data_IF_415308657330
#
_entry.id   IF_415308657330
#
_cell.length_a   1.000
_cell.length_b   1.000
_cell.length_c   1.000
_cell.angle_alpha   90.00
_cell.angle_beta   90.00
_cell.angle_gamma   90.00
#
_symmetry.space_group_name_H-M   'P 1'
#
loop_
_entity.id
_entity.type
_entity.pdbx_description
1 polymer ?
#
# COMPACT_ATOMS: atom_id res chain seq x y z
N UNK A 1 11.26 53.48 36.91
CA UNK A 1 11.17 52.35 35.89
C UNK A 1 10.35 51.33 35.72
N UNK A 2 9.46 51.61 34.87
CA UNK A 2 8.33 51.07 34.57
C UNK A 2 8.94 49.26 34.15
N UNK A 3 7.83 48.74 35.07
CA UNK A 3 8.07 47.13 35.25
C UNK A 3 7.57 46.71 33.56
N UNK A 4 8.56 45.82 33.05
CA UNK A 4 8.54 45.11 31.67
C UNK A 4 7.84 43.69 32.20
N UNK A 5 6.24 43.50 31.92
CA UNK A 5 5.63 42.58 31.79
C UNK A 5 5.85 41.62 30.93
N UNK A 6 6.70 40.32 31.23
CA UNK A 6 6.51 39.89 30.13
C UNK A 6 5.01 38.57 29.56
N UNK A 7 4.75 39.47 28.41
CA UNK A 7 3.83 38.58 27.67
C UNK A 7 4.02 37.59 27.04
N UNK A 8 3.94 36.33 28.11
CA UNK A 8 4.29 35.05 26.79
C UNK A 8 3.08 34.94 26.23
N UNK A 9 2.89 34.91 24.97
CA UNK A 9 2.12 34.87 24.13
C UNK A 9 1.97 33.21 23.94
N UNK A 10 0.71 32.73 24.00
CA UNK A 10 0.22 31.03 24.24
C UNK A 10 0.32 30.28 22.79
N UNK A 11 0.20 31.14 21.37
CA UNK A 11 0.03 31.13 20.16
C UNK A 11 1.47 30.58 19.98
N UNK A 12 2.69 30.01 20.09
CA UNK A 12 3.82 29.68 19.58
C UNK A 12 4.21 28.54 20.84
N UNK A 13 3.03 27.49 20.80
CA UNK A 13 2.71 26.03 21.83
C UNK A 13 3.30 25.15 20.22
N UNK A 14 4.49 25.24 19.56
CA UNK A 14 4.67 24.24 18.89
C UNK A 14 5.16 22.61 20.25
N UNK A 15 4.44 22.54 19.77
CA UNK A 15 3.96 21.02 20.84
C UNK A 15 5.61 20.22 20.35
N UNK A 16 6.64 20.21 20.44
CA UNK A 16 8.04 19.58 20.18
C UNK A 16 7.65 18.05 20.28
N UNK A 17 7.26 17.63 19.47
CA UNK A 17 7.26 15.77 19.82
C UNK A 17 8.44 15.31 19.89
N UNK A 18 8.42 15.01 21.24
CA UNK A 18 9.45 13.57 21.25
C UNK A 18 9.42 12.47 20.46
N UNK A 19 10.09 12.21 19.63
CA UNK A 19 10.24 10.92 19.35
C UNK A 19 10.65 10.21 19.88
N UNK A 20 9.84 8.88 19.74
CA UNK A 20 10.02 7.85 21.06
C UNK A 20 10.93 6.60 19.99
N UNK A 21 11.30 6.38 18.89
CA UNK A 21 12.37 5.38 18.23
C UNK A 21 13.03 6.33 18.12
N UNK A 22 14.53 6.07 17.81
CA UNK A 22 15.69 6.30 17.41
C UNK A 22 16.00 6.50 16.43
N UNK A 23 16.34 7.79 15.71
CA UNK A 23 16.77 7.97 14.27
C UNK A 23 18.33 6.83 14.22
N UNK A 24 17.65 6.02 12.89
CA UNK A 24 18.90 5.23 12.60
C UNK A 24 20.10 5.72 12.37
N UNK A 25 21.11 5.05 12.34
CA UNK A 25 22.67 5.40 11.98
C UNK A 25 23.47 4.59 10.62
N UNK A 26 23.89 4.85 9.62
CA UNK A 26 24.64 3.90 8.47
C UNK A 26 25.48 3.08 9.74
N UNK A 27 25.70 1.75 8.94
CA UNK A 27 26.19 1.00 9.64
C UNK A 27 27.52 0.40 8.77
N UNK A 28 29.04 -0.03 9.10
CA UNK A 28 29.65 -0.62 8.70
C UNK A 28 29.42 -1.67 7.64
N UNK A 29 29.59 -1.81 6.24
CA UNK A 29 28.94 -2.42 5.16
C UNK A 29 27.77 -1.92 4.91
N UNK A 30 27.61 -0.99 4.99
CA UNK A 30 26.06 0.15 4.33
C UNK A 30 26.69 0.09 2.34
N UNK A 31 25.98 -0.17 1.89
CA UNK A 31 26.51 0.27 0.37
C UNK A 31 26.41 2.01 0.41
N UNK A 32 27.45 2.71 -0.20
CA UNK A 32 27.28 3.96 0.10
C UNK A 32 26.13 4.51 -0.81
N UNK A 33 26.19 3.93 -2.23
CA UNK A 33 25.42 5.06 -2.92
C UNK A 33 24.05 4.08 -3.50
N UNK A 34 23.31 3.27 -2.41
CA UNK A 34 22.50 2.52 -2.74
C UNK A 34 21.03 3.73 -2.34
N UNK A 35 20.95 4.20 -2.01
CA UNK A 35 20.36 5.63 -2.80
C UNK A 35 20.93 6.79 -2.52
N UNK A 36 20.33 7.87 -4.07
CA UNK A 36 20.59 8.94 -4.32
C UNK A 36 19.08 9.58 -3.80
N UNK A 37 20.10 10.96 -3.40
CA UNK A 37 19.13 12.42 -2.78
C UNK A 37 19.74 13.28 -3.37
N UNK A 38 18.60 14.28 -4.22
CA UNK A 38 18.79 15.24 -5.26
C UNK A 38 17.75 16.31 -4.39
N UNK A 39 18.36 17.62 -4.25
CA UNK A 39 17.52 18.29 -4.09
C UNK A 39 17.15 19.31 -5.27
N UNK A 40 16.36 19.57 -6.27
CA UNK A 40 16.28 20.88 -7.24
C UNK A 40 14.74 21.42 -6.46
N UNK A 41 15.32 22.96 -6.18
CA UNK A 41 14.46 23.79 -5.23
C UNK A 41 13.34 23.41 -4.42
N UNK A 42 12.16 23.60 -4.63
CA UNK A 42 11.69 22.46 -3.64
C UNK A 42 11.49 21.48 -3.75
N UNK A 43 11.23 20.59 -4.84
CA UNK A 43 11.51 18.99 -4.46
C UNK A 43 12.64 18.05 -3.68
N UNK A 44 12.51 17.55 -2.77
CA UNK A 44 13.26 16.67 -2.80
C UNK A 44 13.33 15.58 -3.49
N UNK A 45 13.89 14.65 -3.86
CA UNK A 45 13.68 13.30 -4.53
C UNK A 45 14.75 12.40 -3.77
N UNK A 46 14.61 11.45 -3.59
CA UNK A 46 14.71 9.89 -2.98
C UNK A 46 14.74 8.86 -4.22
N UNK A 47 16.06 8.93 -4.80
CA UNK A 47 15.86 7.64 -5.88
C UNK A 47 17.16 6.80 -5.48
N UNK A 48 16.11 5.29 -5.07
CA UNK A 48 16.42 4.03 -5.03
C UNK A 48 17.49 3.54 -5.81
N UNK A 49 18.70 3.64 -5.53
CA UNK A 49 19.40 3.18 -6.65
C UNK A 49 20.60 1.87 -6.59
N UNK A 50 19.51 0.98 -6.65
CA UNK A 50 19.88 -0.68 -6.94
C UNK A 50 19.24 -1.34 -8.36
N UNK A 51 19.47 -1.02 -9.28
CA UNK A 51 18.95 -1.40 -10.58
C UNK A 51 19.08 -2.53 -10.91
N UNK A 52 19.97 -3.65 -10.46
CA UNK A 52 20.71 -4.64 -10.99
C UNK A 52 19.96 -5.84 -9.65
N UNK A 53 19.43 -5.09 -8.90
CA UNK A 53 18.95 -5.95 -7.63
C UNK A 53 16.95 -5.60 -7.82
N UNK A 54 16.62 -4.79 -8.95
CA UNK A 54 15.21 -4.12 -8.73
C UNK A 54 15.09 -3.50 -7.79
N UNK A 55 16.39 -2.60 -7.07
CA UNK A 55 15.90 -1.62 -6.50
C UNK A 55 15.08 -2.18 -4.87
N UNK A 56 15.16 -3.47 -4.74
CA UNK A 56 15.10 -4.06 -3.48
C UNK A 56 15.50 -3.27 -2.49
N UNK A 57 14.60 -2.91 -1.20
CA UNK A 57 14.36 -2.91 0.39
C UNK A 57 15.71 -3.16 0.83
N UNK A 58 16.49 -2.78 1.33
CA UNK A 58 17.53 -3.30 2.44
C UNK A 58 17.36 -2.74 3.81
N UNK A 59 18.33 -2.92 4.66
CA UNK A 59 18.26 -2.06 5.92
C UNK A 59 18.82 -0.98 5.70
N UNK A 60 20.50 -0.68 4.93
CA UNK A 60 21.21 0.05 4.49
C UNK A 60 20.47 1.47 4.15
N UNK A 61 19.27 1.13 3.02
CA UNK A 61 18.67 1.84 2.45
C UNK A 61 17.22 2.71 3.42
N UNK A 62 17.16 2.31 4.54
CA UNK A 62 15.93 2.50 5.56
C UNK A 62 16.60 3.33 6.75
N UNK A 63 17.99 2.91 6.94
CA UNK A 63 18.96 3.98 7.19
C UNK A 63 19.78 5.63 6.90
N UNK A 64 18.95 5.18 5.36
CA UNK A 64 19.71 6.10 5.02
C UNK A 64 18.38 7.21 4.50
N UNK A 65 17.59 6.75 4.33
CA UNK A 65 16.34 7.48 3.96
C UNK A 65 15.43 8.09 5.48
N UNK A 66 15.53 7.21 6.64
CA UNK A 66 14.73 8.00 7.30
C UNK A 66 15.56 8.99 8.56
N UNK A 67 16.71 9.34 7.88
CA UNK A 67 17.17 10.33 8.64
C UNK A 67 17.39 11.63 8.09
N UNK A 68 16.86 11.55 6.52
CA UNK A 68 16.88 12.25 5.67
C UNK A 68 15.32 13.27 5.46
N UNK A 69 14.16 11.93 5.88
CA UNK A 69 12.36 12.43 6.01
C UNK A 69 12.66 13.06 7.06
N UNK A 70 13.58 13.09 8.15
CA UNK A 70 13.51 13.68 9.41
C UNK A 70 14.28 14.96 9.63
N UNK A 71 15.11 15.35 8.37
CA UNK A 71 15.56 16.50 8.24
C UNK A 71 14.90 17.18 7.47
N UNK A 72 14.11 16.68 6.33
CA UNK A 72 13.29 17.45 5.41
C UNK A 72 11.69 18.20 6.08
N UNK A 73 11.61 16.98 7.09
CA UNK A 73 10.70 17.12 8.12
C UNK A 73 10.20 18.96 8.31
N UNK A 74 12.04 19.27 9.04
CA UNK A 74 11.74 20.28 9.29
C UNK A 74 12.40 21.78 8.75
N UNK A 75 12.58 21.28 7.26
CA UNK A 75 13.29 22.22 6.24
C UNK A 75 11.86 23.14 5.70
N UNK A 76 12.08 24.36 5.45
CA UNK A 76 10.97 25.01 4.83
C UNK A 76 11.06 24.99 3.37
N UNK A 77 12.22 24.88 3.30
CA UNK A 77 13.03 24.36 1.75
C UNK A 77 12.40 23.47 1.17
N UNK A 78 12.11 22.15 1.61
CA UNK A 78 11.44 21.12 1.40
C UNK A 78 9.71 21.21 1.23
N UNK A 79 9.41 21.54 -0.44
CA UNK A 79 8.08 21.42 -0.14
C UNK A 79 7.37 19.64 -0.50
N UNK A 80 7.82 19.79 -1.76
CA UNK A 80 7.49 18.35 -1.58
C UNK A 80 8.56 17.33 -2.14
N UNK A 81 8.42 16.07 -1.36
CA UNK A 81 9.05 15.00 -1.41
C UNK A 81 8.84 13.77 -2.62
N UNK A 82 9.43 13.34 -3.10
CA UNK A 82 9.32 13.01 -4.37
C UNK A 82 10.21 11.33 -4.32
N UNK A 83 9.81 10.28 -4.42
CA UNK A 83 10.03 8.69 -4.06
C UNK A 83 10.13 8.48 -5.71
N UNK A 84 11.39 7.81 -6.71
CA UNK A 84 11.64 7.13 -7.58
C UNK A 84 12.52 5.66 -7.12
N UNK A 85 12.77 5.67 -8.39
CA UNK A 85 13.90 3.67 -8.32
C UNK A 85 14.50 4.07 -9.58
N UNK A 86 15.83 3.90 -9.77
CA UNK A 86 16.48 4.33 -10.34
C UNK A 86 16.55 2.91 -11.96
N UNK A 87 16.99 3.40 -12.92
CA UNK A 87 16.98 2.75 -13.92
C UNK A 87 15.24 2.74 -14.49
N UNK A 88 14.41 2.22 -15.86
CA UNK A 88 13.52 1.96 -16.05
C UNK A 88 12.72 0.72 -16.09
N UNK A 89 12.89 -0.04 -14.68
CA UNK A 89 12.54 -1.71 -14.78
C UNK A 89 11.75 -1.68 -13.11
N UNK A 90 12.09 -0.96 -11.90
CA UNK A 90 11.49 -1.17 -10.86
C UNK A 90 11.45 0.01 -10.33
N UNK A 91 10.27 0.45 -9.52
CA UNK A 91 10.10 1.25 -8.26
C UNK A 91 11.09 0.62 -7.39
N UNK A 92 10.52 -0.39 -7.15
CA UNK A 92 11.34 -1.12 -6.06
C UNK A 92 10.26 -3.03 -5.80
N UNK A 93 11.42 -3.81 -6.13
CA UNK A 93 10.93 -5.44 -6.67
C UNK A 93 10.73 -5.89 -4.76
N UNK A 94 10.46 -5.49 -4.03
CA UNK A 94 10.13 -6.08 -2.34
C UNK A 94 11.44 -5.74 -1.74
N UNK A 95 11.59 -5.97 -0.30
CA UNK A 95 12.65 -6.22 0.47
C UNK A 95 13.83 -7.80 -0.24
N UNK A 96 14.67 -7.13 0.38
CA UNK A 96 15.84 -8.33 -0.22
C UNK A 96 15.49 -9.35 0.90
N UNK A 97 14.42 -10.21 0.15
CA UNK A 97 14.22 -11.51 1.18
C UNK A 97 14.64 -12.56 0.89
N UNK A 98 15.89 -12.85 0.52
CA UNK A 98 16.51 -13.88 -0.21
C UNK A 98 17.86 -13.43 1.35
N UNK A 99 18.11 -12.47 1.14
CA UNK A 99 19.27 -12.24 1.90
C UNK A 99 18.85 -13.27 3.66
N UNK A 100 17.72 -12.32 3.86
CA UNK A 100 17.49 -12.67 4.87
C UNK A 100 16.31 -13.74 5.63
N UNK A 101 15.84 -15.05 4.13
CA UNK A 101 16.29 -16.37 4.32
C UNK A 101 17.60 -17.21 4.65
N UNK A 102 18.38 -16.86 4.50
CA UNK A 102 20.05 -17.24 4.78
C UNK A 102 19.83 -16.63 5.75
N UNK A 103 19.99 -16.16 6.47
CA UNK A 103 19.69 -15.02 7.97
C UNK A 103 19.25 -16.35 8.92
N UNK A 104 17.79 -16.34 8.20
CA UNK A 104 17.07 -17.33 9.40
C UNK A 104 17.90 -18.68 9.71
N UNK A 105 18.11 -19.40 8.47
CA UNK A 105 18.74 -20.52 8.84
C UNK A 105 19.58 -20.71 10.00
N UNK A 106 20.67 -19.60 10.19
CA UNK A 106 21.39 -19.43 11.40
C UNK A 106 21.24 -19.63 12.71
N UNK A 107 20.15 -19.67 12.90
CA UNK A 107 19.68 -19.78 14.15
C UNK A 107 18.73 -18.59 14.53
N UNK A 108 18.37 -18.66 16.04
CA UNK A 108 17.44 -17.31 16.93
C UNK A 108 18.38 -16.52 17.16
N UNK A 109 19.17 -16.27 16.82
CA UNK A 109 19.98 -14.67 16.97
C UNK A 109 19.25 -14.15 15.64
N UNK A 110 19.64 -14.47 14.31
CA UNK A 110 19.93 -14.30 13.03
C UNK A 110 18.09 -14.06 12.50
N UNK A 111 17.57 -14.66 13.16
CA UNK A 111 16.02 -14.88 13.00
C UNK A 111 15.38 -13.13 13.80
N UNK A 112 15.78 -13.28 14.96
CA UNK A 112 16.18 -11.87 15.68
C UNK A 112 16.34 -10.66 14.60
N UNK A 113 17.90 -10.92 14.12
CA UNK A 113 17.80 -9.31 13.24
C UNK A 113 17.07 -9.58 12.00
N UNK A 114 16.31 -10.31 11.26
CA UNK A 114 15.30 -10.08 10.10
C UNK A 114 14.48 -9.46 10.88
N UNK A 115 13.58 -9.98 11.93
CA UNK A 115 12.55 -8.86 12.30
C UNK A 115 13.14 -7.81 13.22
N UNK A 116 13.93 -7.55 13.54
CA UNK A 116 14.54 -6.05 13.58
C UNK A 116 14.85 -4.89 12.28
N UNK A 117 15.12 -5.91 11.37
CA UNK A 117 15.00 -5.30 9.92
C UNK A 117 13.19 -4.70 9.41
N UNK A 118 12.69 -5.39 9.18
CA UNK A 118 11.25 -5.43 9.09
C UNK A 118 10.44 -4.23 9.86
N UNK A 119 11.11 -4.34 11.35
CA UNK A 119 10.78 -3.23 12.25
C UNK A 119 11.29 -2.04 11.77
N UNK A 120 12.17 -1.70 11.18
CA UNK A 120 12.94 -0.63 10.92
C UNK A 120 12.27 -0.47 9.17
N UNK A 121 11.73 -1.23 8.22
CA UNK A 121 10.85 -1.15 7.23
C UNK A 121 9.77 -0.51 7.31
N UNK A 122 8.67 -1.07 8.70
CA UNK A 122 7.44 -0.70 8.90
C UNK A 122 7.52 1.02 9.90
N UNK A 123 8.61 1.24 10.57
CA UNK A 123 8.89 2.35 10.84
C UNK A 123 8.70 3.64 9.70
N UNK A 124 9.61 3.28 8.80
CA UNK A 124 9.45 4.31 7.24
C UNK A 124 8.13 4.43 6.93
N UNK A 125 7.35 3.37 6.77
CA UNK A 125 6.26 3.43 5.93
C UNK A 125 5.15 3.98 7.06
N UNK A 126 5.62 3.72 8.38
CA UNK A 126 4.67 4.46 9.19
C UNK A 126 4.91 6.04 8.62
N UNK A 127 6.22 6.00 8.80
CA UNK A 127 6.79 7.50 8.40
C UNK A 127 6.20 8.53 7.16
N UNK A 128 6.22 7.48 6.04
CA UNK A 128 5.19 7.87 5.10
C UNK A 128 4.34 7.94 5.29
N UNK A 129 3.49 7.42 5.77
CA UNK A 129 1.85 7.13 6.11
C UNK A 129 1.83 8.41 7.05
N UNK A 130 2.22 9.21 7.70
CA UNK A 130 2.53 9.92 8.85
C UNK A 130 2.84 11.83 8.55
N UNK A 131 3.66 11.57 7.04
CA UNK A 131 4.43 12.53 6.74
C UNK A 131 3.79 13.91 6.79
N UNK A 132 4.03 14.84 7.49
CA UNK A 132 3.35 16.29 7.24
C UNK A 132 3.52 17.19 6.08
N UNK A 133 4.58 16.99 5.08
CA UNK A 133 4.48 17.60 3.55
C UNK A 133 4.13 16.69 2.74
N UNK A 134 3.78 16.86 1.54
CA UNK A 134 3.45 16.48 0.03
C UNK A 134 4.14 15.28 -0.14
N UNK A 135 3.79 13.87 -0.05
CA UNK A 135 5.15 12.62 -0.61
C UNK A 135 3.94 12.39 -1.85
N UNK A 136 5.42 12.29 -2.85
CA UNK A 136 4.80 11.91 -4.30
C UNK A 136 5.58 10.46 -4.89
N UNK A 137 5.10 9.25 -4.70
CA UNK A 137 5.27 8.21 -4.84
C UNK A 137 5.12 7.58 -6.37
N UNK A 138 6.49 7.58 -7.30
CA UNK A 138 6.30 7.43 -8.34
C UNK A 138 6.84 5.57 -8.87
N UNK A 139 5.54 4.71 -9.01
CA UNK A 139 5.36 3.62 -9.19
C UNK A 139 5.88 3.08 -10.91
N UNK A 140 6.78 4.19 -11.56
CA UNK A 140 7.33 3.78 -12.91
C UNK A 140 8.36 2.13 -12.96
N UNK A 141 7.40 1.45 -13.07
CA UNK A 141 8.16 -0.39 -12.98
C UNK A 141 7.44 -1.10 -11.91
N UNK A 142 8.00 -2.17 -11.96
CA UNK A 142 8.05 -3.35 -10.94
C UNK A 142 7.70 -2.73 -9.16
N UNK A 143 6.72 -3.07 -8.64
CA UNK A 143 5.98 -2.25 -7.20
C UNK A 143 6.12 -3.37 -6.38
N UNK A 144 6.79 -4.15 -5.77
CA UNK A 144 5.80 -5.28 -5.03
C UNK A 144 6.86 -5.25 -3.92
N UNK A 145 6.19 -5.94 -2.47
CA UNK A 145 6.40 -6.24 -1.36
C UNK A 145 6.58 -4.54 -0.40
N UNK A 146 7.90 -4.23 -0.04
CA UNK A 146 8.58 -3.14 0.35
C UNK A 146 8.25 -2.00 -0.12
N UNK A 147 8.35 -1.82 -1.97
CA UNK A 147 8.39 -1.16 -2.65
C UNK A 147 6.37 -0.64 -2.33
N UNK A 148 5.92 -1.47 -2.45
CA UNK A 148 3.77 -1.22 -1.93
C UNK A 148 4.37 -0.51 -0.78
N UNK A 149 4.52 -0.66 0.60
CA UNK A 149 5.13 -0.01 1.55
C UNK A 149 5.44 1.87 0.98
N UNK A 150 6.64 1.76 0.76
CA UNK A 150 6.88 3.48 -0.05
C UNK A 150 6.13 3.77 -0.91
N UNK A 151 5.38 3.26 -1.09
CA UNK A 151 4.09 4.08 -2.33
C UNK A 151 2.54 4.13 -1.68
N UNK A 152 2.01 2.89 -1.05
CA UNK A 152 0.63 2.89 -0.60
C UNK A 152 0.01 3.89 0.24
N UNK A 153 1.12 4.49 0.90
CA UNK A 153 0.41 5.39 2.12
C UNK A 153 1.05 6.84 1.65
N UNK A 154 1.60 6.74 0.95
CA UNK A 154 1.62 8.62 0.23
C UNK A 154 0.34 8.75 -0.34
N UNK A 155 0.30 9.95 -0.20
CA UNK A 155 -1.23 10.77 -0.78
C UNK A 155 -1.44 10.58 -2.35
N UNK A 156 0.07 10.80 -2.53
CA UNK A 156 0.14 10.96 -4.50
C UNK A 156 1.03 9.60 -4.71
N UNK A 157 0.50 8.74 -5.47
CA UNK A 157 0.77 7.57 -5.89
C UNK A 157 0.75 7.47 -7.42
N UNK A 158 1.72 7.77 -8.80
CA UNK A 158 1.44 7.62 -9.91
C UNK A 158 2.08 6.36 -10.72
N UNK A 159 1.13 5.83 -11.48
CA UNK A 159 1.49 4.74 -12.17
C UNK A 159 1.62 5.18 -13.26
N UNK A 160 2.35 4.76 -14.31
CA UNK A 160 2.88 4.47 -15.43
C UNK A 160 2.36 3.42 -16.31
N UNK A 161 2.73 3.11 -17.98
CA UNK A 161 2.47 2.21 -18.73
C UNK A 161 3.11 1.15 -18.18
N UNK A 162 4.67 1.46 -16.97
CA UNK A 162 5.46 0.48 -16.97
C UNK A 162 4.97 -0.30 -15.33
N UNK A 163 3.89 0.44 -15.05
CA UNK A 163 3.87 -0.30 -13.56
C UNK A 163 3.27 -1.54 -13.38
N UNK A 164 3.83 -2.39 -12.29
CA UNK A 164 3.42 -3.71 -12.11
C UNK A 164 3.46 -3.90 -10.84
N UNK A 165 2.02 -3.72 -10.07
CA UNK A 165 2.01 -3.71 -9.04
C UNK A 165 1.62 -5.23 -8.28
N UNK A 166 2.26 -5.64 -7.31
CA UNK A 166 1.27 -6.86 -6.63
C UNK A 166 1.90 -7.38 -5.50
N UNK A 167 1.10 -7.80 -4.49
CA UNK A 167 1.68 -8.54 -3.40
C UNK A 167 2.23 -10.20 -3.20
N UNK A 168 3.03 -10.35 -3.93
CA UNK A 168 3.87 -11.62 -3.66
C UNK A 168 3.82 -12.65 -2.47
N UNK A 169 3.65 -12.28 -1.25
CA UNK A 169 3.99 -12.97 -0.09
C UNK A 169 3.49 -13.94 -0.13
N UNK A 170 2.48 -13.93 0.05
CA UNK A 170 1.45 -15.94 0.05
C UNK A 170 2.76 -16.92 -0.52
N UNK A 171 2.97 -16.10 -2.03
CA UNK A 171 3.56 -17.13 -3.10
C UNK A 171 5.10 -17.86 -1.83
N UNK A 172 5.03 -17.01 -1.20
CA UNK A 172 6.98 -17.08 -0.46
C UNK A 172 6.61 -18.07 0.58
N UNK A 173 5.70 -18.09 0.94
CA UNK A 173 5.68 -18.20 2.60
C UNK A 173 5.41 -17.49 3.79
N UNK A 174 4.48 -15.90 2.84
CA UNK A 174 5.11 -15.03 4.34
C UNK A 174 3.81 -14.06 3.92
N UNK A 175 3.22 -13.22 4.74
CA UNK A 175 2.17 -12.46 4.87
C UNK A 175 1.98 -10.92 4.16
N UNK A 176 0.65 -10.22 3.15
CA UNK A 176 0.95 -8.79 3.30
C UNK A 176 1.42 -8.20 4.25
N UNK A 177 2.56 -8.05 4.22
CA UNK A 177 3.28 -6.44 5.24
C UNK A 177 2.52 -5.29 4.67
N UNK A 178 3.78 -4.29 5.31
CA UNK A 178 4.31 -3.12 4.75
C UNK A 178 2.53 -2.07 5.06
N UNK A 179 1.84 -2.38 5.74
CA UNK A 179 0.41 -1.50 5.52
C UNK A 179 -0.43 -2.30 4.72
N UNK A 180 0.18 -3.87 4.77
CA UNK A 180 -1.20 -4.46 3.56
C UNK A 180 -2.66 -4.67 4.15
N UNK A 181 -2.77 -5.17 5.61
CA UNK A 181 -3.88 -5.31 6.15
C UNK A 181 -4.70 -3.94 6.51
N UNK A 182 -4.27 -2.89 5.79
CA UNK A 182 -4.48 -1.57 6.14
C UNK A 182 -5.43 -0.99 4.61
N UNK A 183 -4.13 -1.35 3.67
CA UNK A 183 -4.71 -0.40 2.71
C UNK A 183 -5.19 -1.73 1.43
N UNK A 184 -5.32 -2.71 1.81
CA UNK A 184 -6.25 -4.08 1.30
C UNK A 184 -7.20 -3.60 1.66
N UNK A 185 -7.46 -3.99 2.50
CA UNK A 185 -9.01 -4.27 3.72
C UNK A 185 -10.01 -3.03 3.27
N UNK A 186 -9.50 -1.57 2.18
CA UNK A 186 -10.07 -0.45 2.27
C UNK A 186 -10.19 -0.62 0.50
N UNK A 187 -9.49 -1.32 0.21
CA UNK A 187 -10.30 -1.25 -1.58
C UNK A 187 -11.59 -1.78 -1.94
N UNK A 188 -12.65 -1.55 -2.89
CA UNK A 188 -13.89 -1.54 -2.96
C UNK A 188 -13.92 -3.29 -3.37
N UNK A 189 -15.30 -3.53 -2.24
CA UNK A 189 -15.56 -4.60 -2.03
C UNK A 189 -14.36 -5.59 -1.59
N UNK A 190 -14.14 -6.44 -1.70
CA UNK A 190 -13.44 -7.88 -1.71
C UNK A 190 -12.29 -7.71 -2.34
N UNK A 191 -12.07 -6.67 -3.47
CA UNK A 191 -10.58 -6.49 -4.01
C UNK A 191 -9.51 -7.29 -3.47
N UNK A 192 -9.21 -6.49 -2.56
CA UNK A 192 -8.28 -6.44 -1.31
C UNK A 192 -7.62 -8.06 -0.91
N UNK A 193 -8.59 -8.39 -0.61
CA UNK A 193 -9.07 -9.97 -0.23
C UNK A 193 -8.11 -10.43 -1.17
N UNK A 194 -8.79 -10.53 -2.77
CA UNK A 194 -8.65 -11.29 -4.06
C UNK A 194 -6.90 -11.08 -4.20
N UNK A 195 -6.71 -9.79 -4.34
CA UNK A 195 -5.05 -9.57 -4.31
C UNK A 195 -3.94 -9.89 -3.23
N UNK A 196 -4.21 -10.46 -2.02
CA UNK A 196 -4.36 -10.78 -0.81
C UNK A 196 -3.77 -11.79 -1.44
N UNK A 197 -4.47 -12.43 -1.99
CA UNK A 197 -4.46 -14.03 -1.52
C UNK A 197 -3.96 -14.90 -2.64
N UNK A 198 -4.10 -14.05 -3.85
CA UNK A 198 -3.65 -14.82 -5.42
C UNK A 198 -2.36 -14.16 -5.69
N UNK A 199 -2.15 -13.04 -4.88
CA UNK A 199 -0.81 -12.10 -5.43
C UNK A 199 -1.04 -11.77 -7.12
N UNK A 200 -2.14 -11.51 -7.38
CA UNK A 200 -2.92 -11.13 -8.72
C UNK A 200 -2.43 -9.89 -9.31
N UNK A 201 -1.33 -9.80 -10.32
CA UNK A 201 -0.97 -8.48 -11.02
C UNK A 201 -1.53 -7.13 -11.15
N UNK A 202 -1.81 -6.11 -10.62
CA UNK A 202 -2.10 -5.02 -11.55
C UNK A 202 -1.02 -4.49 -12.41
N UNK A 203 -0.99 -4.35 -13.89
CA UNK A 203 -0.46 -3.45 -15.00
C UNK A 203 -0.98 -2.30 -15.36
N UNK A 204 -0.53 -1.44 -15.05
CA UNK A 204 -0.22 -0.43 -15.82
C UNK A 204 -1.41 1.04 -15.30
N UNK A 205 -2.56 1.17 -16.16
CA UNK A 205 -4.16 1.68 -15.56
C UNK A 205 -4.81 1.07 -14.43
N UNK A 206 -4.81 -0.49 -14.48
CA UNK A 206 -5.11 -1.69 -13.87
C UNK A 206 -5.29 -1.02 -12.13
N UNK A 207 -4.12 -0.38 -11.87
CA UNK A 207 -3.62 -0.03 -10.57
C UNK A 207 -4.31 1.02 -10.00
N UNK A 208 -4.58 2.26 -11.20
CA UNK A 208 -5.45 3.32 -10.80
C UNK A 208 -7.07 2.58 -11.07
N UNK A 209 -7.67 1.75 -11.47
CA UNK A 209 -8.82 1.60 -11.06
C UNK A 209 -9.18 0.74 -10.05
N UNK A 210 -8.43 -0.24 -9.49
CA UNK A 210 -8.17 -1.00 -8.64
C UNK A 210 -8.41 0.31 -7.09
N UNK A 211 -8.11 1.16 -7.37
CA UNK A 211 -7.49 2.08 -6.28
C UNK A 211 -6.30 2.10 -5.82
N UNK A 212 -5.26 1.01 -6.12
CA UNK A 212 -3.71 1.21 -5.63
C UNK A 212 -3.20 2.50 -6.26
N UNK A 213 -3.67 3.03 -7.25
CA UNK A 213 -2.58 4.31 -7.65
C UNK A 213 -3.69 5.53 -7.76
N UNK A 214 -3.21 6.61 -7.36
CA UNK A 214 -4.12 7.85 -7.38
C UNK A 214 -4.13 8.75 -8.63
N UNK A 215 -2.85 8.54 -9.64
CA UNK A 215 -2.98 9.19 -10.82
C UNK A 215 -2.06 8.06 -11.80
N UNK A 216 -2.42 8.17 -12.98
CA UNK A 216 -1.86 7.81 -13.94
C UNK A 216 -1.54 8.39 -15.07
N UNK A 217 -0.34 8.36 -15.52
CA UNK A 217 0.87 9.12 -16.41
C UNK A 217 1.92 8.46 -16.95
N UNK A 218 2.37 8.90 -18.68
CA UNK A 218 2.90 8.48 -19.20
C UNK A 218 4.69 8.79 -18.46
N UNK A 219 5.02 7.43 -18.22
CA UNK A 219 6.41 7.39 -18.03
C UNK A 219 7.44 9.06 -18.71
N UNK A 220 7.30 9.36 -19.84
CA UNK A 220 8.00 10.30 -20.35
C UNK A 220 7.63 11.69 -20.00
N UNK A 221 6.86 11.92 -19.50
CA UNK A 221 6.06 12.84 -18.61
C UNK A 221 6.70 13.74 -17.01
N UNK A 222 7.54 11.86 -16.62
CA UNK A 222 7.68 12.06 -15.11
C UNK A 222 8.88 13.24 -15.10
N UNK A 223 9.90 13.23 -15.87
CA UNK A 223 10.78 14.61 -16.14
C UNK A 223 10.19 16.15 -15.48
N UNK A 224 9.22 16.15 -16.68
CA UNK A 224 8.78 17.69 -16.67
C UNK A 224 7.68 17.78 -15.61
N UNK A 225 7.18 16.59 -14.79
CA UNK A 225 6.57 16.85 -13.66
C UNK A 225 7.24 17.32 -12.56
N UNK A 226 8.61 16.61 -12.72
CA UNK A 226 9.33 17.06 -11.74
C UNK A 226 10.07 18.43 -11.36
N UNK A 227 10.18 18.65 -12.81
CA UNK A 227 10.35 20.06 -12.75
C UNK A 227 9.52 21.31 -12.53
N UNK A 228 8.22 20.67 -12.95
CA UNK A 228 6.89 21.89 -12.49
C UNK A 228 6.64 21.83 -11.02
N UNK A 229 6.93 20.65 -10.37
CA UNK A 229 6.76 20.51 -8.75
C UNK A 229 7.59 21.11 -8.02
N UNK A 230 9.24 21.08 -8.72
CA UNK A 230 10.14 21.82 -7.77
C UNK A 230 10.11 23.57 -8.04
N UNK A 231 9.43 24.06 -8.97
CA UNK A 231 8.96 25.34 -9.14
C UNK A 231 7.67 25.80 -7.79
N UNK A 232 6.83 24.58 -7.11
CA UNK A 232 5.47 24.93 -6.38
C UNK A 232 6.19 25.91 -5.23
N UNK A 233 5.87 26.75 -4.63
CA UNK A 233 5.96 27.83 -3.53
C UNK A 233 4.71 27.81 -2.95
N UNK A 234 4.73 27.11 -1.58
CA UNK A 234 3.71 27.48 -0.59
C UNK A 234 3.72 28.47 0.36
N UNK A 235 2.62 29.06 0.68
CA UNK A 235 2.49 30.36 1.33
C UNK A 235 2.58 29.61 2.78
N UNK A 236 3.54 30.48 3.19
CA UNK A 236 3.58 30.05 5.08
C UNK A 236 2.16 29.66 5.23
N UNK A 237 1.29 30.14 5.49
CA UNK A 237 -0.16 30.08 6.10
C UNK A 237 -0.52 29.18 5.37
N UNK A 238 -0.52 28.44 4.71
CA UNK A 238 -0.90 27.38 3.14
C UNK A 238 -0.98 25.91 4.19
N UNK A 239 -2.33 25.62 4.95
CA UNK A 239 -2.72 24.54 5.10
C UNK A 239 -2.08 23.05 4.44
N UNK A 240 -1.52 22.09 5.18
CA UNK A 240 -1.21 20.63 4.75
C UNK A 240 -2.02 20.48 3.55
N UNK A 241 -3.45 20.35 3.67
CA UNK A 241 -4.29 19.93 2.66
C UNK A 241 -4.66 21.05 1.24
N UNK A 242 -4.07 22.61 1.48
CA UNK A 242 -4.37 23.39 0.36
C UNK A 242 -2.94 23.72 -0.10
N UNK A 243 -1.44 22.75 0.13
CA UNK A 243 -0.66 21.73 -0.27
C UNK A 243 -0.83 20.88 -1.13
N UNK A 244 -1.74 19.52 -0.68
CA UNK A 244 -1.65 18.69 -1.21
C UNK A 244 -2.63 19.20 -2.50
N UNK A 245 -3.83 20.38 -2.23
CA UNK A 245 -4.25 20.09 -3.06
C UNK A 245 -3.66 20.83 -4.55
N UNK A 246 -2.83 21.66 -4.19
CA UNK A 246 -2.10 22.51 -5.22
C UNK A 246 -1.16 21.27 -5.91
N UNK A 247 -0.45 20.41 -5.00
CA UNK A 247 0.35 19.44 -5.89
C UNK A 247 -0.91 18.50 -6.45
N UNK A 248 -1.88 17.93 -6.41
CA UNK A 248 -2.74 17.08 -7.02
C UNK A 248 -3.33 17.96 -8.52
N UNK A 249 -3.81 19.54 -8.23
CA UNK A 249 -3.83 20.54 -9.48
C UNK A 249 -2.55 20.14 -10.74
N UNK A 250 -1.13 20.46 -10.09
CA UNK A 250 -0.26 20.67 -11.12
C UNK A 250 -0.29 18.97 -11.30
N UNK A 251 -0.44 18.12 -10.91
CA UNK A 251 0.24 16.76 -11.35
C UNK A 251 -0.80 16.24 -11.92
N UNK A 252 -2.44 17.11 -12.48
CA UNK A 252 -3.24 16.97 -13.31
C UNK A 252 -2.81 17.46 -14.74
N UNK A 253 -2.27 18.73 -14.64
CA UNK A 253 -1.40 18.98 -15.82
C UNK A 253 -0.51 18.45 -16.63
N UNK A 254 -0.14 17.40 -16.02
CA UNK A 254 0.48 16.48 -17.32
C UNK A 254 -0.16 15.30 -17.76
N UNK A 255 -1.42 14.90 -17.06
CA UNK A 255 -2.01 13.65 -17.56
C UNK A 255 -2.16 13.97 -19.63
N UNK A 256 -1.97 12.46 -19.98
CA UNK A 256 -2.22 12.56 -21.28
C UNK A 256 -2.97 11.80 -21.52
N UNK A 257 -4.51 11.78 -20.73
CA UNK A 257 -5.64 10.80 -20.83
C UNK A 257 -4.86 9.47 -20.24
N UNK A 258 -5.80 8.22 -19.85
CA UNK A 258 -5.91 7.09 -19.55
C UNK A 258 -6.33 6.48 -21.00
N UNK A 259 -5.79 5.21 -21.44
CA UNK A 259 -5.99 4.00 -22.40
C UNK A 259 -7.24 3.98 -22.58
N UNK A 260 -7.86 4.12 -23.92
CA UNK A 260 -9.38 4.03 -23.99
C UNK A 260 -10.18 3.00 -23.39
N UNK A 261 -11.14 2.37 -22.53
CA UNK A 261 -11.80 0.99 -22.93
C UNK A 261 -11.87 0.06 -24.06
N UNK A 262 -11.78 0.66 -25.23
CA UNK A 262 -11.19 -0.20 -25.95
C UNK A 262 -10.17 -0.90 -26.18
N UNK A 263 -9.44 -0.12 -26.09
CA UNK A 263 -7.82 -0.84 -26.10
C UNK A 263 -7.10 -1.17 -24.57
N UNK A 264 -7.61 -0.93 -23.73
CA UNK A 264 -7.07 -1.11 -22.40
C UNK A 264 -8.66 -1.85 -21.67
N UNK A 265 -9.20 -2.48 -21.42
CA UNK A 265 -10.63 -2.60 -20.96
C UNK A 265 -10.47 -2.66 -19.04
N UNK A 266 -10.95 -2.25 -18.43
CA UNK A 266 -10.81 -2.68 -16.84
C UNK A 266 -10.87 -4.34 -16.73
N UNK A 267 -9.84 -4.47 -16.29
CA UNK A 267 -9.38 -5.75 -15.99
C UNK A 267 -10.54 -6.40 -14.87
N UNK A 268 -10.35 -5.87 -14.00
CA UNK A 268 -11.07 -6.67 -12.79
C UNK A 268 -12.80 -5.97 -12.71
N UNK A 269 -13.54 -6.19 -13.61
CA UNK A 269 -14.66 -5.40 -13.89
C UNK A 269 -15.88 -6.55 -14.16
N UNK A 270 -17.05 -6.04 -13.93
CA UNK A 270 -18.16 -5.79 -14.43
C UNK A 270 -18.50 -7.93 -13.81
N UNK A 271 -18.96 -8.75 -14.59
CA UNK A 271 -19.34 -10.67 -14.06
C UNK A 271 -18.02 -11.16 -13.22
N UNK A 272 -16.64 -10.84 -13.52
CA UNK A 272 -15.56 -10.98 -12.86
C UNK A 272 -15.21 -10.46 -11.53
N UNK A 273 -15.78 -9.01 -11.56
CA UNK A 273 -15.51 -8.44 -10.15
C UNK A 273 -16.70 -8.62 -9.17
N UNK A 274 -17.90 -8.84 -9.73
CA UNK A 274 -19.04 -9.69 -8.74
C UNK A 274 -18.86 -10.92 -8.20
N UNK A 275 -18.10 -12.07 -9.00
CA UNK A 275 -17.82 -12.76 -8.50
C UNK A 275 -16.47 -13.05 -7.92
N UNK A 276 -15.79 -12.16 -7.37
CA UNK A 276 -14.60 -11.55 -6.59
C UNK A 276 -15.67 -11.72 -5.34
N UNK A 277 -16.45 -10.88 -5.44
CA UNK A 277 -17.06 -10.06 -4.34
C UNK A 277 -17.59 -11.20 -3.70
N UNK A 278 -18.38 -12.18 -4.36
CA UNK A 278 -19.12 -13.54 -4.12
C UNK A 278 -18.26 -14.81 -3.56
N UNK A 279 -17.37 -15.07 -4.31
CA UNK A 279 -16.24 -15.59 -3.74
C UNK A 279 -15.09 -15.52 -2.38
N UNK A 280 -15.25 -14.15 -2.20
CA UNK A 280 -13.67 -13.99 -1.36
C UNK A 280 -14.72 -12.87 -0.14
N UNK A 281 -16.16 -13.17 0.08
CA UNK A 281 -16.27 -12.03 1.30
C UNK A 281 -16.51 -12.99 2.71
N UNK A 282 -15.75 -14.42 2.93
CA UNK A 282 -16.07 -15.25 3.77
C UNK A 282 -14.89 -14.67 4.75
N UNK A 283 -14.92 -15.57 5.92
CA UNK A 283 -14.26 -15.29 7.33
C UNK A 283 -13.23 -16.15 6.95
N UNK A 284 -12.99 -17.93 6.63
CA UNK A 284 -12.14 -18.74 6.29
C UNK A 284 -11.53 -18.88 4.80
N UNK A 285 -10.81 -19.41 4.74
CA UNK A 285 -10.02 -19.41 3.29
C UNK A 285 -10.97 -21.11 2.41
N UNK A 286 -11.22 -21.75 3.79
CA UNK A 286 -11.89 -22.72 2.97
C UNK A 286 -13.36 -22.60 2.61
N UNK A 287 -13.90 -21.98 3.47
CA UNK A 287 -15.40 -21.12 2.39
C UNK A 287 -15.32 -20.50 1.52
N UNK A 288 -13.87 -19.90 1.41
CA UNK A 288 -13.32 -19.38 -0.23
C UNK A 288 -13.31 -20.06 -1.49
N UNK A 289 -12.62 -21.23 -1.05
CA UNK A 289 -12.35 -22.61 -1.59
C UNK A 289 -13.83 -23.22 -2.38
N UNK A 290 -14.29 -23.23 -1.32
CA UNK A 290 -15.83 -23.75 -1.41
C UNK A 290 -17.33 -22.96 -2.23
N UNK A 291 -16.43 -21.58 -2.46
CA UNK A 291 -17.27 -20.77 -2.79
C UNK A 291 -16.67 -20.29 -4.49
N UNK A 292 -15.60 -20.45 -4.78
CA UNK A 292 -14.90 -20.89 -6.11
C UNK A 292 -15.41 -22.34 -6.94
N UNK A 293 -15.34 -22.89 -5.98
CA UNK A 293 -15.88 -24.43 -6.58
C UNK A 293 -17.55 -24.47 -7.17
N UNK A 294 -18.45 -23.89 -6.50
CA UNK A 294 -19.27 -23.45 -6.90
C UNK A 294 -19.61 -22.34 -7.45
N UNK A 295 -18.56 -21.69 -8.34
CA UNK A 295 -18.72 -20.53 -9.06
C UNK A 295 -19.27 -21.09 -10.46
N UNK A 296 -20.10 -20.35 -10.91
CA UNK A 296 -20.67 -21.14 -12.18
C UNK A 296 -20.49 -19.96 -13.73
N UNK A 297 -21.00 -18.50 -13.16
CA UNK A 297 -20.89 -17.72 -14.51
C UNK A 297 -19.18 -17.34 -14.45
N UNK A 298 -18.99 -17.51 -13.85
CA UNK A 298 -17.09 -17.26 -14.35
C UNK A 298 -16.20 -18.50 -13.54
N UNK A 299 -16.51 -19.37 -14.22
CA UNK A 299 -15.89 -20.67 -14.26
C UNK A 299 -14.34 -21.42 -14.26
N UNK A 300 -13.99 -20.59 -15.30
CA UNK A 300 -12.49 -20.71 -15.52
C UNK A 300 -11.46 -19.68 -14.98
N UNK A 301 -11.87 -18.91 -14.64
CA UNK A 301 -11.40 -18.10 -13.74
C UNK A 301 -11.68 -18.68 -12.34
N UNK A 302 -12.42 -18.92 -11.61
CA UNK A 302 -12.35 -19.75 -10.60
C UNK A 302 -11.49 -21.15 -10.62
N UNK A 303 -11.48 -21.74 -11.44
CA UNK A 303 -10.78 -23.27 -11.93
C UNK A 303 -8.97 -22.56 -11.65
N UNK A 304 -9.40 -21.71 -12.18
CA UNK A 304 -8.15 -20.86 -12.40
C UNK A 304 -7.14 -20.14 -11.14
N UNK A 305 -8.29 -19.89 -10.29
CA UNK A 305 -7.44 -19.15 -9.16
C UNK A 305 -7.73 -20.25 -7.70
N UNK A 306 -8.26 -21.24 -7.87
CA UNK A 306 -8.40 -22.65 -7.27
C UNK A 306 -7.34 -22.74 -7.47
N UNK A 307 -6.64 -23.06 -8.53
CA UNK A 307 -4.75 -23.93 -8.78
C UNK A 307 -4.17 -23.08 -8.21
N UNK A 308 -4.32 -21.46 -8.29
CA UNK A 308 -3.45 -20.36 -7.69
C UNK A 308 -3.20 -20.34 -5.90
N UNK A 309 -4.38 -20.94 -5.70
CA UNK A 309 -4.58 -20.99 -3.55
C UNK A 309 -4.03 -21.74 -3.40
N UNK A 310 -4.10 -23.01 -4.18
CA UNK A 310 -3.47 -24.73 -3.69
C UNK A 310 -1.78 -24.48 -4.20
N UNK A 311 -1.31 -23.81 -4.80
CA UNK A 311 -0.02 -23.16 -5.06
C UNK A 311 0.68 -22.60 -3.48
N UNK A 312 0.17 -21.98 -2.60
CA UNK A 312 0.46 -21.07 -1.38
C UNK A 312 0.43 -21.73 -0.53
N UNK A 313 1.08 -21.30 0.51
CA UNK A 313 1.14 -21.65 1.73
C UNK A 313 -0.08 -21.51 2.76
N UNK A 314 -0.40 -22.85 2.81
CA UNK A 314 -1.79 -22.52 4.09
C UNK A 314 -1.65 -21.77 4.52
N UNK A 315 -0.72 -21.92 5.84
CA UNK A 315 -0.45 -20.40 6.78
C UNK A 315 -0.64 -19.01 6.23
N UNK A 316 0.09 -18.93 5.82
CA UNK A 316 0.59 -17.91 4.94
C UNK A 316 -1.01 -17.16 4.27
N UNK A 317 -2.11 -18.05 3.71
CA UNK A 317 -3.10 -17.69 3.51
C UNK A 317 -4.48 -17.93 4.46
N UNK A 318 -4.32 -18.27 5.38
CA UNK A 318 -4.93 -18.05 6.98
C UNK A 318 -4.31 -16.92 7.41
N UNK A 319 -3.48 -16.85 7.68
CA UNK A 319 -2.99 -15.45 8.41
C UNK A 319 -3.22 -14.31 7.35
N UNK A 320 -3.17 -14.12 6.11
CA UNK A 320 -3.36 -13.26 5.39
C UNK A 320 -5.34 -12.58 5.19
N UNK A 321 -5.59 -13.69 5.34
CA UNK A 321 -7.17 -13.54 5.26
C UNK A 321 -7.87 -13.21 6.68
N UNK A 322 -7.31 -13.66 7.63
CA UNK A 322 -7.47 -12.85 8.96
C UNK A 322 -7.08 -11.82 9.33
N UNK A 323 -6.02 -11.37 9.26
CA UNK A 323 -5.45 -9.71 9.32
C UNK A 323 -6.25 -8.94 8.26
N UNK A 324 -6.14 -9.53 7.12
CA UNK A 324 -7.75 -8.17 6.38
C UNK A 324 -8.94 -7.68 6.73
N UNK A 325 -9.32 -8.96 7.98
CA UNK A 325 -10.64 -8.76 8.37
C UNK A 325 -10.64 -8.15 9.85
N UNK A 326 -9.72 -8.42 10.23
CA UNK A 326 -9.44 -7.68 11.66
C UNK A 326 -8.61 -6.15 11.79
N UNK A 327 -7.49 -5.55 10.26
CA UNK A 327 -7.03 -5.16 10.00
C UNK A 327 -7.96 -3.48 9.46
N UNK A 328 -9.39 -4.19 9.17
CA UNK A 328 -10.53 -2.97 8.81
C UNK A 328 -11.08 -2.33 9.83
N UNK A 329 -10.38 -2.97 11.63
CA UNK A 329 -10.79 -1.67 12.45
C UNK A 329 -9.33 -1.07 12.89
N UNK A 330 -8.26 -1.36 12.51
CA UNK A 330 -6.72 -0.91 13.09
C UNK A 330 -6.78 0.60 12.71
N UNK A 331 -6.23 1.18 13.59
CA UNK A 331 -5.17 2.53 12.97
C UNK A 331 -4.53 1.92 12.44
N UNK A 332 -3.93 3.12 11.32
CA UNK A 332 -2.35 2.97 10.79
C UNK A 332 -1.13 2.80 11.37
N UNK A 333 -1.37 3.38 13.04
CA UNK A 333 -0.61 2.93 13.77
C UNK A 333 0.10 1.24 14.32
N UNK A 334 -1.35 1.28 14.92
CA UNK A 334 -1.88 -0.63 15.13
C UNK A 334 -1.81 -1.24 14.51
N UNK A 335 -1.87 -0.99 12.74
CA UNK A 335 -1.57 -1.85 11.79
C UNK A 335 0.37 -2.69 12.07
N UNK A 336 1.27 -1.25 11.49
CA UNK A 336 2.37 -1.27 11.69
C UNK A 336 2.95 -2.61 13.03
N UNK A 337 2.45 -1.82 14.56
CA UNK A 337 2.35 -2.73 15.57
C UNK A 337 1.82 -4.12 15.24
N UNK A 338 1.22 -4.63 14.90
CA UNK A 338 0.50 -5.44 14.73
C UNK A 338 1.31 -6.59 13.56
N UNK A 339 1.37 -6.44 12.14
CA UNK A 339 2.39 -6.49 11.35
C UNK A 339 3.73 -6.90 11.72
N UNK A 340 4.25 -6.38 12.55
CA UNK A 340 5.38 -6.53 13.09
C UNK A 340 5.55 -7.88 13.68
N UNK A 341 4.90 -7.81 15.12
CA UNK A 341 4.67 -9.02 15.91
C UNK A 341 4.52 -10.58 15.27
N UNK A 342 3.51 -10.27 13.66
CA UNK A 342 3.44 -11.37 12.79
C UNK A 342 4.44 -11.48 12.16
N UNK A 343 4.99 -10.78 11.31
CA UNK A 343 6.31 -10.59 11.07
C UNK A 343 7.29 -11.71 11.28
N UNK A 344 8.00 -10.98 13.02
CA UNK A 344 8.67 -11.42 13.76
C UNK A 344 8.49 -13.19 13.86
N UNK A 345 7.31 -13.64 13.80
CA UNK A 345 6.54 -15.40 13.69
C UNK A 345 6.79 -15.96 12.27
N UNK A 346 6.97 -15.02 11.51
CA UNK A 346 7.17 -15.81 10.49
C UNK A 346 8.88 -15.86 10.49
N UNK A 347 9.55 -14.68 10.80
CA UNK A 347 10.50 -15.14 10.38
C UNK A 347 11.17 -16.48 11.37
N UNK A 348 10.66 -17.04 11.63
CA UNK A 348 10.55 -18.20 12.86
C UNK A 348 10.47 -19.39 12.17
N UNK A 349 9.16 -19.41 11.21
CA UNK A 349 8.42 -20.60 10.67
C UNK A 349 9.06 -20.79 9.26
N UNK A 350 8.53 -22.34 9.05
CA UNK A 350 9.74 -22.91 8.08
C UNK A 350 9.31 -22.78 6.53
N UNK A 351 8.24 -22.28 6.53
CA UNK A 351 7.34 -22.06 5.03
C UNK A 351 8.25 -20.37 4.86
N UNK A 352 8.80 -19.67 5.76
CA UNK A 352 9.11 -18.02 4.86
C UNK A 352 10.48 -18.74 3.97
N UNK A 353 11.57 -19.50 4.65
CA UNK A 353 12.62 -20.03 4.26
C UNK A 353 12.65 -20.61 2.79
N UNK A 354 11.89 -22.15 3.08
CA UNK A 354 11.02 -22.85 2.10
C UNK A 354 10.67 -22.06 0.95
N UNK A 355 9.86 -21.78 1.05
CA UNK A 355 9.00 -20.13 -0.09
C UNK A 355 10.18 -19.38 -0.62
N UNK A 356 10.54 -18.84 -0.03
CA UNK A 356 11.50 -17.93 -0.36
C UNK A 356 12.89 -19.32 -1.57
N UNK A 357 13.69 -19.87 -0.87
CA UNK A 357 14.53 -20.60 -1.39
C UNK A 357 13.98 -21.34 -2.89
N UNK A 358 12.45 -22.08 -2.82
CA UNK A 358 11.81 -22.59 -3.72
C UNK A 358 11.57 -21.64 -4.61
N UNK A 359 11.65 -20.31 -4.75
CA UNK A 359 11.03 -19.61 -5.50
C UNK A 359 12.01 -18.28 -6.20
N UNK A 360 12.46 -17.94 -5.40
CA UNK A 360 13.90 -16.70 -5.55
C UNK A 360 15.30 -17.13 -5.75
N UNK A 361 15.68 -18.47 -5.42
CA UNK A 361 16.65 -19.06 -4.70
C UNK A 361 17.10 -20.23 -6.00
N UNK A 362 15.70 -21.02 -6.01
CA UNK A 362 15.84 -22.28 -7.22
C UNK A 362 16.07 -21.47 -8.48
N UNK A 363 17.03 -22.60 -9.17
CA UNK A 363 17.11 -21.92 -10.44
C UNK A 363 16.72 -23.76 -11.44
N UNK A 364 15.55 -23.76 -12.16
CA UNK A 364 14.27 -22.69 -11.99
C UNK A 364 13.28 -22.69 -10.81
N UNK A 365 12.88 -21.55 -10.32
CA UNK A 365 11.70 -21.71 -9.72
C UNK A 365 11.20 -22.89 -9.78
N UNK A 366 10.94 -23.21 -8.26
CA UNK A 366 9.86 -24.83 -8.03
C UNK A 366 8.78 -24.25 -7.01
N UNK A 367 8.12 -25.43 -7.20
CA UNK A 367 6.93 -25.63 -6.05
C UNK A 367 7.90 -25.53 -4.50
N UNK A 368 7.15 -24.93 -3.67
CA UNK A 368 7.68 -25.14 -2.36
C UNK A 368 7.03 -26.07 -1.60
N UNK A 369 7.49 -26.80 -0.51
CA UNK A 369 7.41 -27.57 0.30
C UNK A 369 6.69 -27.40 1.39
N UNK A 370 5.79 -27.14 1.81
CA UNK A 370 4.65 -26.33 3.01
C UNK A 370 4.82 -26.97 4.27
N UNK A 371 4.77 -26.09 5.29
CA UNK A 371 4.77 -27.49 6.77
C UNK A 371 3.64 -25.98 7.20
N UNK A 372 2.49 -26.42 7.40
CA UNK A 372 1.52 -27.65 7.29
C UNK A 372 1.47 -27.88 5.28
N UNK A 373 0.76 -29.07 4.95
CA UNK A 373 0.69 -28.87 3.74
C UNK A 373 -0.01 -28.92 3.02
N UNK A 374 -1.34 -28.80 3.75
CA UNK A 374 -3.12 -28.55 3.47
C UNK A 374 -3.58 -27.64 4.21
N UNK A 375 -4.47 -27.05 4.00
CA UNK A 375 -5.20 -26.13 4.79
C UNK A 375 -5.93 -26.63 6.08
N UNK A 376 -6.28 -27.70 6.09
CA UNK A 376 -7.16 -28.91 6.94
C UNK A 376 -6.12 -28.92 8.14
N UNK A 377 -4.61 -28.77 7.68
CA UNK A 377 -3.60 -29.39 8.95
C UNK A 377 -3.34 -28.26 9.83
N UNK A 378 -3.63 -27.28 9.54
CA UNK A 378 -3.44 -25.88 10.02
C UNK A 378 -4.14 -25.48 10.72
N UNK A 379 -3.75 -25.66 12.51
CA UNK A 379 -4.95 -25.19 13.28
C UNK A 379 -5.14 -24.07 13.63
N UNK A 380 -6.55 -23.96 14.69
CA UNK A 380 -6.71 -22.38 14.93
C UNK A 380 -6.00 -21.78 15.73
N UNK A 381 -5.42 -22.56 16.89
CA UNK A 381 -4.75 -22.02 17.77
C UNK A 381 -3.04 -21.92 16.97
N UNK A 382 -2.69 -22.10 15.93
CA UNK A 382 -1.55 -22.29 15.60
C UNK A 382 -1.49 -21.11 14.52
N UNK A 383 -2.73 -20.47 14.14
CA UNK A 383 -3.00 -19.19 13.54
C UNK A 383 -3.21 -18.09 14.74
N UNK A 384 -3.86 -18.69 15.76
CA UNK A 384 -4.02 -17.60 17.09
C UNK A 384 -2.58 -17.32 17.67
N UNK A 385 -1.66 -18.03 17.76
CA UNK A 385 -0.09 -17.69 17.73
C UNK A 385 0.24 -16.22 17.05
N UNK A 386 0.03 -16.45 15.60
CA UNK A 386 0.21 -15.27 14.66
C UNK A 386 -0.40 -13.98 15.35
N UNK A 387 -1.50 -13.95 15.71
CA UNK A 387 -2.09 -12.75 15.96
C UNK A 387 -1.80 -11.88 17.92
N UNK A 388 -0.92 -13.01 18.31
CA UNK A 388 -0.80 -12.44 20.23
C UNK A 388 0.11 -11.62 20.04
N UNK A 389 -0.09 -10.58 20.57
CA UNK A 389 1.36 -9.25 21.09
C UNK A 389 1.62 -9.68 22.19
N UNK A 390 2.98 -10.37 22.38
CA UNK A 390 3.33 -10.44 23.74
C UNK A 390 3.38 -9.90 24.87
N UNK A 391 2.55 -9.79 25.73
CA UNK A 391 2.08 -9.09 26.91
C UNK A 391 3.68 -9.14 28.25
N UNK A 392 4.45 -8.51 27.39
CA UNK A 392 5.76 -8.27 28.56
C UNK A 392 5.45 -6.97 28.73
N UNK A 393 5.02 -7.09 30.47
CA UNK A 393 5.15 -6.18 31.13
C UNK A 393 5.01 -4.50 30.83
N UNK A 394 3.70 -4.17 30.54
CA UNK A 394 3.17 -3.00 31.47
C UNK A 394 4.04 -1.25 30.83
N UNK A 395 4.31 -1.35 29.62
CA UNK A 395 4.51 -0.33 29.22
C UNK A 395 4.52 -0.40 27.81
N UNK A 396 4.47 1.11 26.99
CA UNK A 396 4.53 1.53 25.46
C UNK A 396 5.90 0.97 24.89
N UNK A 397 7.18 0.33 25.39
CA UNK A 397 8.12 -0.10 24.90
C UNK A 397 7.99 -1.77 24.06
N UNK A 398 7.17 -2.14 24.53
CA UNK A 398 6.51 -3.55 24.09
C UNK A 398 6.45 -3.89 22.84
N UNK A 399 5.38 -3.06 21.89
CA UNK A 399 4.92 -2.32 20.60
C UNK A 399 6.09 -1.93 19.57
N UNK A 400 6.43 -2.00 18.29
CA UNK A 400 6.96 -1.52 17.54
C UNK A 400 6.82 0.27 18.06
N UNK A 401 8.09 0.90 18.51
CA UNK A 401 8.37 2.26 18.78
C UNK A 401 7.89 3.17 17.35
N UNK A 402 7.12 4.04 16.87
CA UNK A 402 6.96 4.67 15.72
C UNK A 402 7.51 5.87 15.53
N UNK A 403 7.90 6.68 15.14
CA UNK A 403 8.63 7.91 15.12
C UNK A 403 7.61 8.98 15.18
N UNK A 404 6.27 8.69 14.56
CA UNK A 404 5.05 9.58 14.74
C UNK A 404 4.16 8.86 16.05
N UNK A 405 3.44 9.76 16.70
CA UNK A 405 2.09 9.12 17.23
C UNK A 405 0.94 10.21 17.35
N UNK A 406 1.07 11.00 16.77
CA UNK A 406 -0.03 11.84 16.84
C UNK A 406 -1.29 11.80 16.02
N UNK A 407 -2.56 11.50 16.38
CA UNK A 407 -3.41 10.74 16.22
C UNK A 407 -3.68 10.08 15.00
N UNK A 408 -3.77 8.58 15.17
CA UNK A 408 -3.54 7.64 14.52
C UNK A 408 -5.03 7.64 14.10
N UNK A 409 -5.52 7.49 12.50
CA UNK A 409 -6.31 7.29 11.78
C UNK A 409 -6.69 5.95 11.35
N UNK A 410 -7.89 5.46 11.13
CA UNK A 410 -8.97 4.65 10.48
C UNK A 410 -8.82 4.34 9.16
N UNK A 411 -8.61 5.30 8.46
CA UNK A 411 -9.26 5.90 7.37
C UNK A 411 -8.07 6.70 6.07
N UNK A 412 -7.39 6.73 5.41
CA UNK A 412 -6.45 7.76 4.93
C UNK A 412 -7.43 9.24 4.72
N UNK A 413 -6.43 10.20 5.20
CA UNK A 413 -6.74 11.62 5.58
C UNK A 413 -7.18 12.54 4.15
N UNK A 414 -6.83 11.87 3.05
CA UNK A 414 -6.83 12.17 1.58
C UNK A 414 -7.36 11.27 0.44
N UNK A 415 -8.31 12.09 -0.42
CA UNK A 415 -8.79 11.43 -1.73
C UNK A 415 -8.67 11.34 -2.74
N UNK A 416 -7.37 11.37 -3.64
CA UNK A 416 -6.62 11.92 -4.37
C UNK A 416 -7.10 10.96 -5.74
N UNK A 417 -7.44 9.83 -5.35
CA UNK A 417 -7.38 8.28 -6.13
C UNK A 417 -9.21 8.59 -7.03
N UNK A 418 -9.95 7.47 -7.85
CA UNK A 418 -10.88 7.40 -8.34
C UNK A 418 -11.98 7.21 -6.90
N UNK A 419 -13.05 7.81 -7.59
CA UNK A 419 -14.26 7.47 -6.35
C UNK A 419 -14.18 5.76 -6.11
N UNK A 420 -14.02 6.21 -4.96
CA UNK A 420 -14.67 4.14 -4.27
C UNK A 420 -16.44 4.47 -4.36
N UNK A 421 -16.41 2.94 -4.36
CA UNK A 421 -17.73 2.30 -4.50
C UNK A 421 -18.59 3.09 -3.67
N UNK A 422 -17.94 3.22 -2.51
CA UNK A 422 -19.01 3.69 -1.33
C UNK A 422 -19.39 5.40 -1.66
N UNK A 423 -18.46 6.11 -2.10
CA UNK A 423 -18.45 7.41 -2.67
C UNK A 423 -19.98 7.81 -3.90
N UNK A 424 -19.69 6.75 -4.28
CA UNK A 424 -20.76 6.44 -5.65
C UNK A 424 -21.79 6.10 -5.23
N UNK A 425 -22.26 5.03 -4.49
CA UNK A 425 -23.30 4.61 -3.56
C UNK A 425 -24.12 5.71 -3.04
N UNK A 426 -22.99 6.76 -1.97
CA UNK A 426 -23.88 7.67 -1.20
C UNK A 426 -24.61 8.54 -2.19
N UNK A 427 -23.63 8.42 -3.45
CA UNK A 427 -24.38 9.98 -4.09
C UNK A 427 -26.04 9.27 -4.72
N UNK A 428 -25.71 8.09 -4.99
CA UNK A 428 -27.16 7.64 -5.89
C UNK A 428 -28.25 7.67 -5.01
N UNK A 429 -27.84 6.85 -3.49
CA UNK A 429 -28.52 6.55 -2.72
C UNK A 429 -29.59 8.04 -2.05
N UNK A 430 -28.81 9.25 -2.19
CA UNK A 430 -29.09 10.37 -2.21
C UNK A 430 -29.82 11.15 -2.84
N UNK A 431 -29.49 10.96 -4.60
CA UNK A 431 -29.64 11.82 -5.57
C UNK A 431 -30.90 10.59 -6.43
N UNK A 432 -30.52 9.37 -6.57
CA UNK A 432 -31.15 8.46 -7.22
C UNK A 432 -32.52 8.50 -7.48
N UNK A 433 -33.34 8.84 -6.60
CA UNK A 433 -34.39 9.24 -6.60
C UNK A 433 -35.29 9.89 -6.79
N UNK A 434 -34.70 11.32 -7.15
CA UNK A 434 -34.92 12.47 -8.02
C UNK A 434 -34.98 11.82 -9.46
N UNK A 435 -35.95 11.30 -10.35
CA UNK A 435 -36.15 11.04 -11.44
C UNK A 435 -35.02 11.50 -12.80
N UNK A 436 -34.72 11.25 -13.56
CA UNK A 436 -33.41 11.57 -14.27
C UNK A 436 -32.24 11.84 -14.42
N UNK A 437 -31.40 10.75 -12.96
CA UNK A 437 -29.83 10.58 -12.91
C UNK A 437 -29.36 10.13 -13.53
N UNK A 438 -28.36 10.62 -14.29
CA UNK A 438 -27.93 10.87 -15.79
C UNK A 438 -26.23 10.03 -15.55
N UNK A 439 -25.45 9.37 -15.75
CA UNK A 439 -24.18 9.06 -16.07
C UNK A 439 -23.35 10.40 -16.01
N UNK A 440 -23.60 11.07 -16.48
CA UNK A 440 -22.85 12.33 -17.15
C UNK A 440 -23.20 13.30 -15.59
N UNK A 441 -24.26 13.58 -15.05
CA UNK A 441 -24.49 14.23 -13.37
C UNK A 441 -23.63 13.60 -12.69
N UNK A 442 -23.92 12.36 -12.69
CA UNK A 442 -22.71 11.69 -11.30
C UNK A 442 -21.24 11.43 -11.58
N UNK A 443 -21.08 11.77 -12.76
CA UNK A 443 -19.73 12.07 -13.20
C UNK A 443 -19.23 13.63 -12.84
N UNK A 444 -20.01 14.16 -13.04
CA UNK A 444 -19.89 15.67 -12.66
C UNK A 444 -20.01 15.88 -11.38
N UNK A 445 -20.54 15.41 -10.29
CA UNK A 445 -20.42 14.96 -8.80
C UNK A 445 -18.69 14.88 -8.41
N UNK A 446 -17.92 14.23 -9.53
CA UNK A 446 -16.69 13.82 -9.34
C UNK A 446 -15.63 14.93 -9.90
N UNK A 447 -14.54 15.00 -9.78
CA UNK A 447 -13.52 15.69 -10.15
C UNK A 447 -13.20 15.27 -11.63
N UNK A 448 -13.21 16.06 -12.49
CA UNK A 448 -13.00 15.66 -13.88
C UNK A 448 -11.30 14.67 -14.00
N UNK A 449 -10.90 13.88 -13.04
CA UNK A 449 -10.14 13.26 -13.85
C UNK A 449 -10.48 12.31 -14.50
N UNK A 450 -9.42 12.01 -15.13
CA UNK A 450 -8.95 11.08 -15.71
C UNK A 450 -9.52 9.70 -15.45
N UNK A 451 -10.47 8.26 -16.01
CA UNK A 451 -10.94 7.38 -15.67
C UNK A 451 -11.76 7.29 -14.39
N UNK A 452 -12.76 8.26 -14.64
CA UNK A 452 -13.43 8.32 -13.50
C UNK A 452 -14.82 7.75 -13.97
N UNK A 453 -15.35 8.33 -15.25
CA UNK A 453 -16.46 8.26 -16.55
C UNK A 453 -16.23 6.44 -16.23
N UNK A 454 -15.37 6.10 -16.85
CA UNK A 454 -15.04 4.65 -16.99
C UNK A 454 -15.22 3.79 -15.49
N UNK A 455 -14.52 4.08 -14.23
CA UNK A 455 -15.07 3.44 -13.10
C UNK A 455 -16.55 4.04 -12.69
N UNK A 456 -17.01 5.14 -12.57
CA UNK A 456 -18.31 5.14 -12.18
C UNK A 456 -18.85 4.62 -13.01
N UNK A 457 -19.32 4.16 -14.46
CA UNK A 457 -20.17 3.74 -15.63
C UNK A 457 -19.37 1.76 -15.16
N UNK A 458 -18.78 1.63 -14.58
CA UNK A 458 -18.37 0.34 -14.10
C UNK A 458 -19.40 -0.01 -13.26
N UNK A 459 -19.22 0.65 -12.04
CA UNK A 459 -19.59 0.62 -10.91
C UNK A 459 -21.47 0.53 -10.63
N UNK A 460 -21.69 1.53 -11.71
CA UNK A 460 -22.95 1.57 -12.06
C UNK A 460 -23.81 0.22 -12.44
N UNK A 461 -23.10 -0.20 -13.48
CA UNK A 461 -23.08 -1.42 -14.43
C UNK A 461 -23.87 -2.36 -13.69
N UNK A 462 -23.05 -2.28 -12.38
CA UNK A 462 -23.07 -4.10 -11.38
C UNK A 462 -23.82 -3.64 -10.21
N UNK A 463 -23.89 -2.35 -9.87
CA UNK A 463 -24.60 -2.17 -8.69
C UNK A 463 -25.78 -1.13 -8.56
N UNK A 464 -26.41 -0.88 -9.63
CA UNK A 464 -27.83 -0.21 -10.15
C UNK A 464 -28.38 -0.91 -10.94
N UNK A 465 -29.99 -0.77 -10.88
CA UNK A 465 -30.86 -1.11 -11.49
C UNK A 465 -31.82 0.08 -11.47
N UNK A 466 -31.81 0.33 -12.57
CA UNK A 466 -33.16 1.47 -13.65
C UNK A 466 -34.46 1.03 -13.40
N UNK A 467 -35.86 1.04 -12.79
CA UNK A 467 -36.79 1.30 -12.89
C UNK A 467 -37.54 2.75 -13.36
N UNK A 468 -38.93 2.49 -13.20
CA UNK A 468 -40.03 3.91 -12.92
C UNK A 468 -39.65 4.87 -12.14
N UNK A 469 -39.42 4.57 -11.23
CA UNK A 469 -38.83 4.98 -9.87
C UNK A 469 -37.62 5.81 -9.91
N UNK A 470 -36.89 5.33 -10.85
CA UNK A 470 -35.12 6.00 -10.97
C UNK A 470 -34.16 4.76 -11.14
N UNK A 471 -32.94 5.50 -10.90
CA UNK A 471 -31.85 4.90 -10.48
C UNK A 471 -31.46 3.61 -9.02
N UNK A 472 -31.55 2.99 -9.05
CA UNK A 472 -31.13 2.37 -7.27
C UNK A 472 -30.35 1.64 -7.05
N UNK A 473 -29.53 1.50 -6.19
CA UNK A 473 -28.36 0.92 -5.92
C UNK A 473 -28.81 -0.78 -5.36
N UNK A 474 -28.32 -1.91 -5.94
CA UNK A 474 -27.99 -3.29 -4.99
C UNK A 474 -27.01 -3.83 -4.72
N UNK A 475 -27.26 -4.70 -3.97
CA UNK A 475 -26.46 -5.02 -3.41
C UNK A 475 -25.63 -5.95 -3.45
#
# INVERSE_FOLDING_TARGET
>A
MPLRAKLTNPAFGATASMSTAPIPKELPGDEPDDVLFHSHYGVRLIELNRPKKLNSLNGSMVRKIVPRLKEWEKSDLANVIMLSGAGSKALCAGGDVAALALQNEKGPEDQQASSDFFADEYRLDHLIATYQKPFVSVMDGITMGGGVGLSVHAPFRIATERTVFAMPETTIGFFPDVGGSFFLSRLDGELGTYLALTSERLQGVQALYAGVATHYLHSSALANLTARLSELVFRDYSTFQDRLALVNKTMAEFSTGVPSVREEPIQLAGKLRSAIDRCFQYNTVEEIIQALQKETEMKSWAEKTLETLSARSPTSLKVALRQLRVGRQWTISETFQREHAIASKFMRHPDFVEGVKARLMSKPPRQATWQPATLEEVSTEAIDQFFEIPESASGPESRLSLYHYKSPYTQYPYKFGLPSESRIEAFVRHRGRKGDLTLKEIVSNFDSKEGVKEKVAEVLARRTVRDEAGLHWVN
#
